data_IF_773564905329
#
_entry.id   IF_773564905329
#
_cell.length_a   1.000
_cell.length_b   1.000
_cell.length_c   1.000
_cell.angle_alpha   90.00
_cell.angle_beta   90.00
_cell.angle_gamma   90.00
#
_symmetry.space_group_name_H-M   'P 1'
#
loop_
_entity.id
_entity.type
_entity.pdbx_description
1 polymer ?
#
# COMPACT_ATOMS: atom_id res chain seq x y z
N UNK A 1 -13.52 21.94 9.06
CA UNK A 1 -13.41 22.50 10.63
C UNK A 1 -12.37 21.51 11.45
N UNK A 2 -11.25 22.02 11.20
CA UNK A 2 -10.62 21.28 12.33
C UNK A 2 -10.81 20.97 13.87
N UNK A 3 -10.44 19.61 13.94
CA UNK A 3 -11.12 18.92 15.58
C UNK A 3 -9.78 18.92 16.23
N UNK A 4 -9.91 20.32 17.31
CA UNK A 4 -9.05 20.29 18.17
C UNK A 4 -8.59 19.08 19.20
N UNK A 5 -9.89 18.56 19.31
CA UNK A 5 -10.03 17.05 20.39
C UNK A 5 -9.55 15.87 19.73
N UNK A 6 -9.58 15.72 18.40
CA UNK A 6 -9.27 14.77 18.04
C UNK A 6 -8.41 14.50 17.29
N UNK A 7 -7.19 15.14 16.86
CA UNK A 7 -6.15 14.93 16.56
C UNK A 7 -6.25 15.13 14.98
N UNK A 8 -4.88 15.32 14.27
CA UNK A 8 -4.56 15.44 12.85
C UNK A 8 -6.04 15.00 11.65
N UNK A 9 -6.39 15.77 10.99
CA UNK A 9 -7.09 15.78 9.99
C UNK A 9 -7.06 14.42 9.31
N UNK A 10 -7.84 12.90 8.52
CA UNK A 10 -7.79 12.06 7.83
C UNK A 10 -7.02 12.19 6.57
N UNK A 11 -6.09 11.46 5.41
CA UNK A 11 -5.63 12.39 4.40
C UNK A 11 -6.52 11.37 3.50
N UNK A 12 -6.98 12.18 2.52
CA UNK A 12 -7.67 11.36 1.21
C UNK A 12 -6.84 11.88 -0.34
N UNK A 13 -5.75 10.98 -0.98
CA UNK A 13 -5.41 11.02 -1.80
C UNK A 13 -5.65 11.85 -2.96
N UNK A 14 -5.44 12.25 -3.49
CA UNK A 14 -6.18 12.37 -4.90
C UNK A 14 -5.79 11.58 -5.73
N UNK A 15 -7.06 11.47 -7.33
CA UNK A 15 -7.16 10.38 -7.89
C UNK A 15 -6.20 10.50 -8.78
N UNK A 16 -5.02 10.28 -8.86
CA UNK A 16 -4.04 10.93 -10.33
C UNK A 16 -3.49 9.48 -10.55
N UNK A 17 -4.08 8.10 -10.48
CA UNK A 17 -3.63 7.12 -10.83
C UNK A 17 -4.54 6.45 -11.38
N UNK A 18 -5.88 7.16 -11.93
CA UNK A 18 -6.74 6.03 -12.07
C UNK A 18 -6.83 5.16 -13.32
N UNK A 19 -5.83 5.47 -14.13
CA UNK A 19 -5.73 5.11 -15.59
C UNK A 19 -5.20 3.42 -15.56
N UNK A 20 -3.69 3.79 -14.52
CA UNK A 20 -3.53 2.53 -13.82
C UNK A 20 -4.28 1.38 -13.48
N UNK A 21 -5.04 1.89 -12.21
CA UNK A 21 -6.12 1.13 -11.43
C UNK A 21 -6.63 0.49 -12.83
N UNK A 22 -7.38 1.37 -13.75
CA UNK A 22 -8.66 0.73 -14.82
C UNK A 22 -7.46 -0.17 -15.18
N UNK A 23 -6.17 -0.24 -15.91
CA UNK A 23 -5.40 -1.34 -16.78
C UNK A 23 -5.14 -2.43 -15.71
N UNK A 24 -4.73 -2.17 -14.77
CA UNK A 24 -4.78 -3.43 -13.84
C UNK A 24 -5.97 -3.94 -13.19
N UNK A 25 -7.40 -3.08 -13.43
CA UNK A 25 -8.32 -4.43 -13.16
C UNK A 25 -9.00 -5.03 -14.47
N UNK A 26 -8.37 -4.07 -15.60
CA UNK A 26 -9.19 -5.32 -16.97
C UNK A 26 -7.64 -6.17 -17.12
N UNK A 27 -6.64 -6.32 -16.50
CA UNK A 27 -6.09 -7.75 -16.18
C UNK A 27 -4.83 -7.47 -16.93
N UNK A 28 -4.40 -6.05 -17.85
CA UNK A 28 -3.15 -5.63 -18.05
C UNK A 28 -1.87 -6.47 -16.67
N UNK A 29 -0.89 -6.89 -18.17
CA UNK A 29 0.40 -7.18 -17.14
C UNK A 29 0.74 -6.31 -16.38
N UNK A 30 0.71 -6.19 -15.34
CA UNK A 30 1.01 -5.38 -13.90
C UNK A 30 2.79 -4.84 -13.95
N UNK A 31 3.41 -5.81 -14.25
CA UNK A 31 5.19 -5.03 -14.49
C UNK A 31 4.81 -3.80 -15.80
N UNK A 32 4.17 -4.19 -17.09
CA UNK A 32 4.05 -3.20 -17.97
C UNK A 32 3.44 -1.98 -17.55
N UNK A 33 2.24 -1.97 -16.51
CA UNK A 33 1.42 -0.60 -15.98
C UNK A 33 2.93 0.17 -14.76
N UNK A 34 3.63 -0.67 -14.75
CA UNK A 34 4.49 -0.24 -13.21
C UNK A 34 5.20 0.62 -14.15
N UNK A 35 6.00 0.04 -15.05
CA UNK A 35 6.74 0.66 -16.15
C UNK A 35 6.20 1.89 -16.26
N UNK A 36 4.76 2.17 -17.34
CA UNK A 36 3.89 3.21 -17.05
C UNK A 36 3.49 4.30 -16.60
N UNK A 37 3.05 3.57 -15.00
CA UNK A 37 3.44 4.73 -14.00
C UNK A 37 3.91 3.88 -12.62
N UNK A 38 5.03 4.15 -12.44
CA UNK A 38 6.33 3.95 -11.80
C UNK A 38 5.82 4.37 -10.39
N UNK A 39 4.96 5.50 -10.28
CA UNK A 39 4.57 6.60 -9.36
C UNK A 39 3.37 5.78 -8.63
N UNK A 40 2.44 5.15 -8.94
CA UNK A 40 1.49 4.61 -8.35
C UNK A 40 1.81 3.43 -7.56
N UNK A 41 1.19 3.47 -5.98
CA UNK A 41 1.37 2.50 -4.75
C UNK A 41 0.50 1.44 -5.52
N UNK A 42 -0.21 1.36 -5.97
CA UNK A 42 -1.04 0.25 -6.12
C UNK A 42 -0.59 -1.13 -7.62
N UNK A 43 0.40 -0.20 -8.40
CA UNK A 43 0.76 -1.11 -9.11
C UNK A 43 2.16 -1.82 -8.59
N UNK A 44 2.67 -1.61 -7.21
CA UNK A 44 4.01 -1.71 -6.90
C UNK A 44 2.97 -3.30 -5.92
N UNK A 45 2.26 -2.71 -4.93
CA UNK A 45 1.31 -3.87 -4.23
C UNK A 45 0.79 -4.93 -5.14
N UNK A 46 0.30 -4.57 -6.20
CA UNK A 46 -0.45 -5.71 -6.80
C UNK A 46 0.53 -6.74 -7.10
N UNK A 47 1.99 -6.57 -7.94
CA UNK A 47 3.19 -6.90 -8.05
C UNK A 47 3.89 -7.78 -6.59
N UNK A 48 3.91 -7.05 -5.44
CA UNK A 48 3.86 -7.18 -4.32
C UNK A 48 3.00 -8.89 -4.12
N UNK A 49 1.91 -8.69 -3.83
CA UNK A 49 0.54 -10.18 -3.77
C UNK A 49 0.37 -10.84 -4.55
N UNK A 50 1.08 -10.32 -6.17
CA UNK A 50 1.52 -11.66 -6.79
C UNK A 50 2.13 -12.43 -6.45
N UNK A 51 3.40 -12.07 -5.86
CA UNK A 51 4.68 -12.58 -5.81
C UNK A 51 4.31 -14.03 -4.73
N UNK A 52 3.78 -13.15 -3.51
CA UNK A 52 3.68 -13.38 -1.97
C UNK A 52 2.63 -14.86 -2.42
N UNK A 53 1.45 -14.39 -3.52
CA UNK A 53 1.03 -15.58 -3.83
C UNK A 53 0.89 -16.79 -4.50
N UNK A 54 2.39 -16.66 -5.56
CA UNK A 54 3.24 -17.49 -6.04
C UNK A 54 4.03 -18.35 -5.65
N UNK A 55 4.29 -18.35 -4.06
CA UNK A 55 5.32 -18.91 -3.89
C UNK A 55 5.88 -18.54 -2.24
N UNK A 56 5.93 -19.64 -1.64
CA UNK A 56 6.59 -18.87 -0.18
C UNK A 56 7.96 -19.67 -0.05
N UNK A 57 8.73 -19.12 -0.86
CA UNK A 57 10.40 -19.63 -0.49
C UNK A 57 11.12 -18.14 -0.76
N UNK A 58 12.24 -18.22 0.07
CA UNK A 58 12.76 -16.79 0.11
C UNK A 58 12.87 -15.88 -0.89
N UNK A 59 12.96 -16.40 -2.52
CA UNK A 59 13.28 -15.72 -3.59
C UNK A 59 11.99 -14.67 -3.68
N UNK A 60 10.70 -15.77 -3.52
CA UNK A 60 9.15 -15.09 -3.84
C UNK A 60 9.17 -13.71 -2.56
N UNK A 61 9.85 -14.08 -0.99
CA UNK A 61 9.82 -13.07 -0.07
C UNK A 61 10.38 -12.08 -0.35
N UNK A 62 12.26 -12.00 -0.31
CA UNK A 62 12.64 -10.86 -0.66
C UNK A 62 12.21 -9.81 -2.07
N UNK A 63 11.94 -10.85 -3.34
CA UNK A 63 11.51 -9.64 -4.42
C UNK A 63 9.99 -9.04 -4.06
N UNK A 64 9.25 -9.95 -3.61
CA UNK A 64 7.72 -9.51 -2.74
C UNK A 64 8.42 -8.05 -1.50
N UNK A 65 9.22 -8.16 -0.74
CA UNK A 65 9.66 -6.93 0.07
C UNK A 65 10.26 -6.18 -1.18
N UNK A 66 10.74 -5.76 -2.00
CA UNK A 66 11.31 -5.12 -2.75
C UNK A 66 10.20 -4.50 -3.97
N UNK A 67 9.05 -4.94 -3.91
CA UNK A 67 8.30 -4.45 -4.70
C UNK A 67 7.02 -3.76 -3.54
N UNK A 68 7.14 -4.73 -2.69
CA UNK A 68 6.11 -3.76 -1.76
C UNK A 68 6.37 -2.33 -0.89
N UNK A 69 8.24 -2.41 -0.83
CA UNK A 69 8.76 -1.10 -0.34
C UNK A 69 8.60 -0.42 -0.87
N UNK A 70 9.20 -0.32 -2.64
CA UNK A 70 8.74 1.02 -3.67
C UNK A 70 7.56 1.22 -3.40
N UNK A 71 6.44 0.50 -3.59
CA UNK A 71 4.88 1.16 -3.22
C UNK A 71 4.91 1.67 -2.11
N UNK A 72 5.62 1.32 -1.03
CA UNK A 72 5.52 1.81 0.45
C UNK A 72 6.09 3.25 0.34
N UNK A 73 6.97 3.35 -0.39
CA UNK A 73 7.54 4.72 -0.64
C UNK A 73 7.38 5.76 -1.45
N UNK A 74 6.61 5.34 -2.17
CA UNK A 74 5.67 6.25 -3.41
C UNK A 74 4.22 6.58 -2.75
N UNK A 75 3.49 5.45 -2.18
CA UNK A 75 2.69 6.15 -1.58
C UNK A 75 2.65 6.77 -0.28
N UNK A 76 4.32 6.92 0.39
CA UNK A 76 4.51 8.22 2.13
C UNK A 76 4.63 9.51 0.72
N UNK A 77 5.59 9.44 -0.13
CA UNK A 77 5.42 10.77 -1.09
C UNK A 77 4.32 11.39 -1.17
N UNK A 78 3.59 10.59 -1.76
CA UNK A 78 1.83 11.05 -2.37
C UNK A 78 0.98 11.51 -1.01
N UNK A 79 1.23 10.89 0.10
CA UNK A 79 0.58 11.31 1.42
C UNK A 79 1.19 12.74 1.91
N UNK A 80 2.67 12.79 1.92
CA UNK A 80 3.38 13.77 2.41
C UNK A 80 3.00 15.01 1.44
N UNK A 81 2.99 15.09 -0.14
CA UNK A 81 2.60 16.21 -1.03
C UNK A 81 0.93 16.27 0.05
N UNK A 82 0.12 15.13 0.03
CA UNK A 82 -1.20 16.01 0.05
C UNK A 82 -1.75 16.59 2.13
N UNK A 83 -0.42 16.85 2.16
CA UNK A 83 -0.20 17.07 3.64
C UNK A 83 -0.30 16.03 4.91
N UNK A 84 -0.40 15.26 4.58
CA UNK A 84 -0.48 13.77 5.68
C UNK A 84 1.29 13.97 6.45
N UNK A 85 1.54 14.25 7.87
CA UNK A 85 2.76 14.43 8.70
C UNK A 85 2.88 13.56 9.63
N UNK A 86 2.83 12.21 9.14
CA UNK A 86 3.01 10.68 9.81
C UNK A 86 2.22 10.81 10.95
N UNK A 87 0.92 11.22 11.04
CA UNK A 87 -0.27 10.96 12.31
C UNK A 87 -1.36 11.20 11.46
N UNK A 88 -2.52 10.74 11.51
CA UNK A 88 -3.82 10.97 11.56
C UNK A 88 -4.41 10.15 10.44
N UNK A 89 -5.45 9.42 10.38
CA UNK A 89 -6.06 8.36 9.63
C UNK A 89 -6.26 8.04 7.77
N UNK A 90 -5.98 7.25 7.20
CA UNK A 90 -5.52 6.92 5.75
C UNK A 90 -6.67 6.29 5.37
N UNK A 91 -8.11 6.87 5.00
CA UNK A 91 -9.39 5.68 5.34
C UNK A 91 -8.75 4.96 3.72
N UNK A 92 -9.05 3.93 4.56
CA UNK A 92 -9.18 2.54 3.42
C UNK A 92 -10.72 2.71 2.58
N UNK A 93 -11.80 3.06 2.67
CA UNK A 93 -13.10 3.29 1.88
C UNK A 93 -12.66 4.86 0.55
N UNK A 94 -11.44 5.40 0.60
CA UNK A 94 -11.31 6.15 -0.20
C UNK A 94 -10.61 5.56 -1.39
N UNK A 95 -10.52 4.64 -2.20
CA UNK A 95 -10.39 4.30 -3.22
C UNK A 95 -9.26 5.04 -3.87
N UNK A 96 -8.56 5.91 -3.98
CA UNK A 96 -7.24 6.24 -4.12
C UNK A 96 -5.87 6.18 -3.04
N UNK A 97 -6.20 5.70 -1.74
CA UNK A 97 -5.61 5.26 -0.78
C UNK A 97 -5.55 3.58 -0.34
N UNK A 98 -6.32 3.11 -1.57
CA UNK A 98 -6.36 1.70 -0.96
C UNK A 98 -4.61 1.71 -1.35
N UNK A 99 -3.98 1.82 -2.48
CA UNK A 99 -2.87 1.26 -3.04
C UNK A 99 -1.81 1.66 -2.25
N UNK A 100 -1.88 2.13 -1.41
CA UNK A 100 -0.85 2.40 -0.09
C UNK A 100 -1.02 1.46 0.92
N UNK A 101 -2.10 1.57 1.24
CA UNK A 101 -2.69 0.18 2.36
C UNK A 101 -1.58 -0.80 2.12
N UNK A 102 -2.44 -1.49 0.62
CA UNK A 102 -1.97 -2.74 0.03
C UNK A 102 -0.84 -2.58 0.26
N UNK A 103 0.43 -2.01 -0.29
CA UNK A 103 1.70 -2.16 -0.33
C UNK A 103 2.38 -2.29 1.22
N UNK A 104 1.37 -1.48 1.96
CA UNK A 104 2.09 -1.73 3.19
C UNK A 104 1.96 -3.11 3.92
N UNK A 105 0.72 -3.83 3.73
CA UNK A 105 0.16 -4.95 4.20
C UNK A 105 1.07 -5.86 3.71
N UNK A 106 1.54 -5.79 2.13
CA UNK A 106 2.52 -6.64 1.77
C UNK A 106 3.99 -6.69 1.93
N UNK A 107 4.32 -5.04 2.49
CA UNK A 107 5.85 -5.08 3.50
C UNK A 107 5.35 -5.90 4.62
N UNK A 108 4.76 -5.74 5.56
CA UNK A 108 4.43 -6.22 6.49
C UNK A 108 4.78 -7.96 6.41
N UNK A 109 4.14 -8.48 5.49
CA UNK A 109 3.86 -10.06 4.81
C UNK A 109 5.53 -10.19 4.21
N UNK A 110 5.93 -9.81 4.04
CA UNK A 110 7.47 -9.77 3.26
C UNK A 110 8.54 -9.72 4.21
N UNK A 111 8.19 -8.69 4.65
CA UNK A 111 9.19 -8.66 5.96
C UNK A 111 9.29 -9.72 7.16
N UNK A 112 8.26 -9.73 7.39
CA UNK A 112 8.06 -11.04 8.22
C UNK A 112 8.49 -12.58 7.88
N UNK A 113 7.98 -12.90 6.53
CA UNK A 113 8.69 -14.10 6.03
C UNK A 113 10.18 -14.03 5.62
N UNK A 114 10.85 -12.77 5.41
CA UNK A 114 12.47 -13.03 5.95
C UNK A 114 13.01 -12.51 6.73
N UNK A 115 11.92 -12.92 7.89
CA UNK A 115 12.82 -12.97 9.60
C UNK A 115 13.29 -11.16 10.15
N UNK A 116 12.63 -10.30 9.58
CA UNK A 116 12.25 -8.79 9.96
C UNK A 116 11.43 -8.58 10.84
N UNK A 117 10.94 -9.05 11.52
CA UNK A 117 9.75 -9.12 12.67
C UNK A 117 9.06 -7.65 13.07
N UNK A 118 10.58 -6.83 13.47
CA UNK A 118 10.37 -5.56 14.01
C UNK A 118 10.13 -4.35 12.67
N UNK A 119 10.06 -4.80 11.34
CA UNK A 119 9.50 -4.06 10.40
C UNK A 119 8.21 -4.89 10.20
N UNK A 120 8.18 -5.67 10.21
CA UNK A 120 6.65 -6.06 10.07
C UNK A 120 6.04 -6.05 11.32
N UNK A 121 6.26 -5.51 12.31
CA UNK A 121 5.73 -5.30 13.67
C UNK A 121 4.59 -4.11 12.87
N UNK A 122 6.40 -3.06 12.97
CA UNK A 122 6.09 -1.94 12.46
C UNK A 122 4.80 -1.11 11.03
N UNK A 123 4.72 -1.87 10.39
CA UNK A 123 3.73 -1.87 9.24
C UNK A 123 2.40 -2.49 10.14
N UNK A 124 2.25 -3.51 10.72
CA UNK A 124 1.15 -4.31 10.77
C UNK A 124 0.41 -3.14 11.87
N UNK A 125 1.24 -1.99 12.68
CA UNK A 125 1.02 -1.01 13.78
C UNK A 125 0.33 0.31 12.92
N UNK A 126 1.33 0.31 11.55
CA UNK A 126 1.00 1.36 10.89
C UNK A 126 -0.59 1.60 10.23
N UNK A 127 -0.77 0.14 9.46
CA UNK A 127 -2.08 -0.29 9.64
C UNK A 127 -3.15 0.31 10.52
N UNK A 128 -3.03 -0.34 11.75
CA UNK A 128 -4.20 0.17 13.02
C UNK A 128 -4.05 1.43 13.32
N UNK A 129 -2.82 2.33 13.01
CA UNK A 129 -2.53 3.74 13.79
C UNK A 129 -3.67 4.58 12.35
N UNK A 130 -2.94 4.18 11.18
CA UNK A 130 -4.22 4.52 10.13
C UNK A 130 -5.80 4.44 9.71
N UNK A 131 -6.07 3.33 10.79
CA UNK A 131 -7.58 3.64 11.14
C UNK A 131 -8.29 2.00 10.42
N UNK A 132 -7.09 1.42 10.00
CA UNK A 132 -7.58 0.29 9.38
C UNK A 132 -6.87 -1.61 10.00
N UNK A 133 -6.92 -2.25 9.53
CA UNK A 133 -6.34 -3.30 9.90
C UNK A 133 -6.03 -4.66 8.90
N UNK A 134 -5.17 -5.52 8.65
CA UNK A 134 -4.31 -5.98 8.26
C UNK A 134 -5.85 -7.30 7.54
N UNK A 135 -6.78 -7.46 8.01
CA UNK A 135 -8.06 -8.36 7.48
C UNK A 135 -9.01 -7.52 6.51
N UNK A 136 -9.02 -5.89 6.87
CA UNK A 136 -9.98 -4.92 6.01
C UNK A 136 -9.46 -4.87 4.64
N UNK A 137 -7.95 -4.87 4.64
CA UNK A 137 -6.81 -4.51 3.90
C UNK A 137 -7.04 -5.80 2.28
N UNK A 138 -6.82 -6.53 3.05
CA UNK A 138 -6.88 -7.53 2.84
C UNK A 138 -7.96 -7.97 1.93
N UNK A 139 -9.40 -7.60 1.99
CA UNK A 139 -10.78 -7.54 1.32
C UNK A 139 -10.61 -6.57 0.11
N UNK A 140 -9.93 -6.00 0.14
CA UNK A 140 -9.80 -4.54 -1.29
C UNK A 140 -9.71 -5.73 -2.21
N UNK A 141 -10.64 -5.13 -3.39
CA UNK A 141 -10.09 -5.84 -4.56
C UNK A 141 -10.03 -4.54 -5.69
N UNK A 142 -9.44 -5.00 -7.10
CA UNK A 142 -9.72 -4.18 -8.13
C UNK A 142 -11.15 -4.15 -8.73
N UNK A 143 -11.78 -3.10 -8.51
CA UNK A 143 -13.07 -2.87 -9.16
C UNK A 143 -12.86 -1.83 -10.63
#
# INVERSE_FOLDING_TARGET
MDNLLGGPPPTYLPDEHAAARTALAEGQDPARVAAADPASSLVWAVLAEQTLDGGDDVVHAVTAYAYARTGYHRGLDALRRAGWRGQGKIPADHLPNQGFLRALLSLSRAAGSIGEDAEADRCAQFLVDAGTSAGEVRTLTLS
#
